data_IF_591581898719
#
_entry.id   IF_591581898719
#
_cell.length_a   1.000
_cell.length_b   1.000
_cell.length_c   1.000
_cell.angle_alpha   90.00
_cell.angle_beta   90.00
_cell.angle_gamma   90.00
#
_symmetry.space_group_name_H-M   'P 1'
#
loop_
_entity.id
_entity.type
_entity.pdbx_description
1 polymer ?
#
# COMPACT_ATOMS: atom_id res chain seq x y z
N UNK A 1 -21.76 -20.06 0.80
CA UNK A 1 -21.43 -19.68 0.28
C UNK A 1 -21.91 -19.37 -0.08
N UNK A 2 -21.57 -19.28 -0.53
CA UNK A 2 -21.19 -18.76 -1.11
C UNK A 2 -21.38 -18.61 -1.69
N UNK A 3 -21.29 -18.69 -1.69
CA UNK A 3 -21.03 -18.38 -2.57
C UNK A 3 -20.94 -18.13 -2.84
N UNK A 4 -20.85 -18.84 -2.77
CA UNK A 4 -20.22 -18.42 -3.51
C UNK A 4 -20.25 -17.88 -3.79
N UNK A 5 -19.87 -17.86 -4.24
CA UNK A 5 -19.56 -17.60 -4.62
C UNK A 5 -19.56 -17.24 -5.34
N UNK A 6 -19.85 -17.41 -5.66
CA UNK A 6 -20.00 -17.32 -6.48
C UNK A 6 -20.28 -15.97 -7.20
N UNK A 7 -19.85 -16.08 -6.72
CA UNK A 7 -20.00 -15.26 -7.43
C UNK A 7 -19.86 -14.69 -8.81
N UNK A 8 -20.06 -15.79 -9.49
CA UNK A 8 -19.92 -15.64 -10.32
C UNK A 8 -20.20 -14.61 -10.78
N UNK A 9 -20.60 -14.45 -11.53
CA UNK A 9 -21.36 -13.16 -12.33
C UNK A 9 -20.61 -11.98 -11.90
N UNK A 10 -19.12 -12.11 -11.23
CA UNK A 10 -18.47 -10.82 -11.34
C UNK A 10 -18.15 -10.72 -12.63
N UNK A 11 -17.93 -8.77 -13.18
CA UNK A 11 -17.29 -8.57 -14.46
C UNK A 11 -16.12 -9.44 -14.62
N UNK A 12 -15.15 -9.44 -16.08
CA UNK A 12 -14.63 -9.92 -16.07
C UNK A 12 -13.56 -8.68 -15.44
N UNK A 13 -12.77 -9.12 -14.99
CA UNK A 13 -11.55 -7.80 -14.75
C UNK A 13 -12.07 -7.37 -13.52
N UNK A 14 -13.16 -7.30 -13.17
CA UNK A 14 -12.89 -7.63 -11.62
C UNK A 14 -11.89 -7.31 -10.85
N UNK A 15 -11.56 -6.86 -9.81
CA UNK A 15 -9.93 -7.06 -8.82
C UNK A 15 -10.37 -6.46 -7.50
N UNK A 16 -8.66 -6.85 -7.36
CA UNK A 16 -8.67 -6.81 -5.55
C UNK A 16 -8.61 -4.99 -5.19
N UNK A 17 -8.62 -4.28 -5.86
CA UNK A 17 -8.21 -2.82 -6.00
C UNK A 17 -9.15 -2.34 -4.76
N UNK A 18 -8.94 -1.47 -3.70
CA UNK A 18 -9.68 -1.08 -2.73
C UNK A 18 -9.53 0.28 -2.85
N UNK A 19 -9.68 1.03 -2.64
CA UNK A 19 -9.74 2.54 -2.43
C UNK A 19 -9.13 3.30 -1.55
N UNK A 20 -9.78 2.92 -0.44
CA UNK A 20 -9.53 2.96 1.20
C UNK A 20 -8.30 2.54 1.67
N UNK A 21 -8.30 1.07 1.70
CA UNK A 21 -6.99 0.38 1.47
C UNK A 21 -5.47 0.52 0.55
N UNK A 22 -5.79 1.06 -0.28
CA UNK A 22 -4.35 1.56 -1.18
C UNK A 22 -3.89 3.14 -0.41
N UNK A 23 -5.36 3.75 -0.61
CA UNK A 23 -4.99 5.06 0.15
C UNK A 23 -3.86 5.47 1.02
N UNK A 24 -4.94 4.58 2.25
CA UNK A 24 -4.44 4.32 3.60
C UNK A 24 -2.81 4.32 3.78
N UNK A 25 -2.53 2.86 2.79
CA UNK A 25 -1.03 2.17 2.90
C UNK A 25 -0.33 3.34 2.53
N UNK A 26 -0.56 4.01 0.96
CA UNK A 26 0.28 5.19 0.33
C UNK A 26 0.55 5.83 1.34
N UNK A 27 -0.53 6.63 2.24
CA UNK A 27 0.07 7.57 3.33
C UNK A 27 1.08 7.37 3.96
N UNK A 28 0.58 6.04 4.70
CA UNK A 28 1.59 5.31 5.79
C UNK A 28 3.12 5.54 5.33
N UNK A 29 3.12 5.29 4.14
CA UNK A 29 4.27 4.88 3.31
C UNK A 29 4.85 6.46 3.14
N UNK A 30 4.40 7.31 2.64
CA UNK A 30 4.74 8.62 2.19
C UNK A 30 5.01 9.49 3.74
N UNK A 31 3.97 9.10 4.49
CA UNK A 31 4.21 9.84 5.87
C UNK A 31 6.16 9.42 6.30
N UNK A 32 6.02 8.15 6.73
CA UNK A 32 7.15 7.27 7.55
C UNK A 32 8.25 7.97 6.67
N UNK A 33 8.39 8.06 5.07
CA UNK A 33 9.01 8.41 3.84
C UNK A 33 9.82 10.16 4.35
N UNK A 34 9.00 10.59 4.60
CA UNK A 34 8.86 12.01 5.04
C UNK A 34 9.88 12.10 6.17
N UNK A 35 9.15 11.47 7.37
CA UNK A 35 9.33 11.97 8.45
C UNK A 35 11.15 11.20 8.51
N UNK A 36 11.78 10.42 7.75
CA UNK A 36 12.61 10.27 7.85
C UNK A 36 13.89 11.01 6.67
N UNK A 37 13.06 11.47 6.12
CA UNK A 37 13.71 12.66 5.25
C UNK A 37 14.12 11.83 3.69
N UNK A 38 13.58 11.29 3.71
CA UNK A 38 13.98 10.06 2.28
C UNK A 38 13.06 10.46 1.23
N UNK A 39 14.13 10.58 0.10
CA UNK A 39 13.28 11.13 -1.18
C UNK A 39 12.32 9.65 -1.78
N UNK A 40 11.21 10.40 -2.67
CA UNK A 40 10.86 8.69 -2.95
C UNK A 40 11.42 8.44 -3.84
N UNK A 41 12.35 8.92 -4.65
CA UNK A 41 13.14 7.94 -5.79
C UNK A 41 14.14 6.92 -4.67
N UNK A 42 14.74 7.57 -3.42
CA UNK A 42 15.43 6.50 -2.78
C UNK A 42 14.91 5.51 -2.43
N UNK A 43 13.88 5.92 -1.80
CA UNK A 43 12.78 4.82 -0.94
C UNK A 43 12.75 3.61 -2.23
N UNK A 44 12.47 4.31 -3.42
CA UNK A 44 11.58 3.72 -4.51
C UNK A 44 13.43 2.55 -5.20
N UNK A 45 14.26 3.38 -4.99
CA UNK A 45 15.41 2.40 -5.23
C UNK A 45 16.21 1.21 -4.40
N UNK A 46 15.97 1.55 -3.01
CA UNK A 46 16.12 0.93 -1.68
C UNK A 46 15.16 -0.52 -1.69
N UNK A 47 13.75 -0.06 -2.04
CA UNK A 47 12.62 -1.30 -2.75
C UNK A 47 12.70 -2.04 -3.66
N UNK A 48 13.55 -1.66 -4.10
CA UNK A 48 13.86 -2.13 -5.89
C UNK A 48 12.50 -2.50 -6.40
N UNK A 49 12.06 -1.00 -6.14
CA UNK A 49 10.89 -0.72 -6.92
C UNK A 49 11.10 0.59 -7.65
N UNK A 50 10.31 0.81 -9.23
CA UNK A 50 10.63 2.10 -10.35
C UNK A 50 10.04 2.72 -9.26
N UNK A 51 10.76 4.14 -10.06
CA UNK A 51 10.07 5.56 -8.77
C UNK A 51 8.57 6.01 -9.55
N UNK A 52 8.14 5.02 -10.70
CA UNK A 52 6.53 5.42 -11.13
C UNK A 52 5.70 4.59 -10.55
N UNK A 53 6.19 3.74 -10.32
CA UNK A 53 5.28 2.61 -9.75
C UNK A 53 4.99 2.98 -7.99
N UNK A 54 6.42 3.43 -6.97
CA UNK A 54 6.59 3.92 -5.91
C UNK A 54 5.42 5.38 -5.84
N UNK A 55 5.31 6.14 -6.95
CA UNK A 55 4.65 7.31 -6.93
C UNK A 55 2.98 6.39 -7.23
N UNK A 56 2.71 5.66 -7.80
CA UNK A 56 1.20 5.21 -7.97
C UNK A 56 0.94 5.10 -6.57
N UNK A 57 1.73 3.94 -5.61
CA UNK A 57 1.66 3.33 -4.15
C UNK A 57 1.40 4.43 -3.52
N UNK A 58 2.06 5.57 -3.50
CA UNK A 58 2.11 6.28 -2.31
C UNK A 58 0.82 7.20 -2.91
N UNK A 59 0.27 7.84 -4.06
CA UNK A 59 -0.91 8.13 -4.55
C UNK A 59 -2.31 7.36 -3.58
N UNK A 60 -2.11 5.99 -3.89
CA UNK A 60 -3.28 5.30 -3.66
C UNK A 60 -3.70 4.94 -5.08
N UNK A 61 -3.08 4.50 -6.37
CA UNK A 61 -3.47 4.14 -7.19
C UNK A 61 -3.47 2.91 -7.91
N UNK A 62 -2.18 2.26 -6.63
CA UNK A 62 -2.01 0.96 -7.17
C UNK A 62 -2.38 0.05 -5.62
N UNK A 63 -2.68 -1.53 -5.91
CA UNK A 63 -2.82 -1.93 -4.96
C UNK A 63 -1.21 -2.56 -4.74
N UNK A 64 -0.79 -2.57 -3.42
CA UNK A 64 0.91 -3.39 -3.61
C UNK A 64 0.75 -4.84 -3.10
N UNK A 65 1.33 -5.43 -3.62
CA UNK A 65 1.49 -7.18 -3.33
C UNK A 65 2.31 -6.77 -2.32
N UNK A 66 1.44 -8.45 -0.99
CA UNK A 66 2.36 -8.60 -0.33
C UNK A 66 4.22 -8.55 -0.42
N UNK A 67 4.69 -8.96 -1.26
CA UNK A 67 6.01 -8.70 -1.78
C UNK A 67 6.53 -7.36 -1.39
N UNK A 68 5.92 -6.76 -2.17
CA UNK A 68 6.06 -4.90 -2.08
C UNK A 68 5.88 -3.78 -0.36
N UNK A 69 4.95 -4.63 -0.20
CA UNK A 69 4.80 -4.18 1.08
C UNK A 69 5.83 -4.83 1.74
N UNK A 70 6.19 -6.09 2.10
CA UNK A 70 7.80 -6.21 3.00
C UNK A 70 8.87 -5.44 2.54
N UNK A 71 8.95 -5.26 0.95
CA UNK A 71 10.44 -4.36 0.32
C UNK A 71 10.35 -2.73 1.05
N UNK A 72 8.92 -2.33 1.03
CA UNK A 72 9.00 -0.81 1.51
C UNK A 72 9.18 -0.78 2.89
N UNK A 73 8.55 -1.66 3.54
CA UNK A 73 9.12 -1.93 4.87
C UNK A 73 10.33 -1.90 5.48
N UNK A 74 11.29 -3.14 4.75
CA UNK A 74 12.54 -3.09 5.31
C UNK A 74 13.03 -1.81 4.73
N UNK A 75 12.65 -1.58 3.51
CA UNK A 75 13.59 0.04 2.83
C UNK A 75 13.47 1.08 3.39
N UNK A 76 12.47 1.75 4.57
CA UNK A 76 11.75 2.31 5.23
C UNK A 76 12.47 1.91 6.87
N UNK A 77 13.42 1.00 7.13
CA UNK A 77 14.07 0.31 7.99
C UNK A 77 12.98 0.12 8.95
N UNK A 78 11.74 -0.60 8.85
CA UNK A 78 10.48 -0.76 9.94
C UNK A 78 10.10 -2.16 9.84
N UNK A 79 9.90 -2.87 10.76
CA UNK A 79 9.01 -4.06 10.15
C UNK A 79 7.25 -3.92 9.58
N UNK A 80 7.01 -4.95 8.65
CA UNK A 80 5.52 -4.79 7.86
C UNK A 80 4.83 -4.67 9.02
N UNK A 81 4.89 -5.27 9.81
CA UNK A 81 3.73 -4.54 11.19
C UNK A 81 3.93 -3.72 11.66
N UNK A 82 4.81 -2.85 11.67
CA UNK A 82 4.95 -1.29 11.92
C UNK A 82 4.26 -0.54 10.78
N UNK A 83 4.56 -0.58 9.74
CA UNK A 83 4.07 0.17 8.40
C UNK A 83 2.53 -0.18 8.21
N UNK A 84 2.09 -1.84 8.79
CA UNK A 84 0.61 -1.71 8.47
C UNK A 84 -0.14 -1.43 10.05
N UNK A 85 0.58 -1.28 10.55
CA UNK A 85 0.12 -0.20 11.83
C UNK A 85 -0.72 0.99 11.57
N UNK A 86 0.35 1.54 11.22
CA UNK A 86 0.16 3.26 10.35
C UNK A 86 -0.68 3.08 9.57
N UNK A 87 -0.69 2.02 8.91
CA UNK A 87 -1.81 1.91 7.68
C UNK A 87 -3.23 1.64 8.07
N UNK A 88 -3.76 1.01 9.67
CA UNK A 88 -4.28 0.88 9.95
C UNK A 88 -5.48 1.54 10.79
N UNK A 89 -4.11 2.52 11.17
CA UNK A 89 -4.12 4.01 11.93
C UNK A 89 -5.38 4.72 11.03
N UNK A 90 -4.69 4.77 9.94
CA UNK A 90 -4.97 6.25 8.69
C UNK A 90 -6.48 5.45 8.02
N UNK A 91 -6.88 3.92 8.04
CA UNK A 91 -7.97 3.24 7.93
C UNK A 91 -8.96 3.63 9.28
N UNK A 92 -9.17 3.65 10.29
CA UNK A 92 -9.97 3.74 10.92
C UNK A 92 -10.42 5.00 11.02
N UNK A 93 -8.99 5.83 10.90
CA UNK A 93 -9.27 7.13 10.86
C UNK A 93 -10.14 7.95 9.68
N UNK A 94 -10.31 7.32 8.41
CA UNK A 94 -11.31 7.81 7.31
C UNK A 94 -12.63 7.18 7.43
N UNK A 95 -12.95 5.57 8.30
CA UNK A 95 -14.44 5.40 8.40
C UNK A 95 -14.82 6.36 9.78
N UNK A 96 -14.23 7.02 10.54
CA UNK A 96 -15.28 7.70 10.77
C UNK A 96 -15.42 9.29 10.72
#
# INVERSE_FOLDING_TARGET
MQKQGIQRGRPTGARTFEAGPARAFGDAVRSLRTEDGIAQETLAHLAGIERSHMGKIERGEHMPTLAMILKIARALGRSAGELMLETEARLLKEED
#
